data_IF_320787077072
#
_entry.id   IF_320787077072
#
_cell.length_a   1.000
_cell.length_b   1.000
_cell.length_c   1.000
_cell.angle_alpha   90.00
_cell.angle_beta   90.00
_cell.angle_gamma   90.00
#
_symmetry.space_group_name_H-M   'P 1'
#
loop_
_entity.id
_entity.type
_entity.pdbx_description
1 polymer ?
#
# COMPACT_ATOMS: atom_id res chain seq x y z
N UNK A 1 -8.87 11.57 4.30
CA UNK A 1 -7.84 11.94 3.47
C UNK A 1 -6.93 10.49 2.94
N UNK A 2 -6.83 10.19 1.79
CA UNK A 2 -5.77 9.08 1.29
C UNK A 2 -4.93 8.86 2.01
N UNK A 3 -3.70 10.18 2.39
CA UNK A 3 -2.48 9.92 2.41
C UNK A 3 -1.93 9.50 4.11
N UNK A 4 -3.28 9.43 4.97
CA UNK A 4 -2.96 8.85 6.37
C UNK A 4 -4.10 7.76 6.47
N UNK A 5 -4.50 7.00 5.77
CA UNK A 5 -4.47 5.87 5.89
C UNK A 5 -3.96 4.75 5.22
N UNK A 6 -4.28 3.60 6.35
CA UNK A 6 -2.91 2.53 5.70
C UNK A 6 -2.98 2.16 4.27
N UNK A 7 -4.06 2.05 3.73
CA UNK A 7 -3.72 1.68 2.27
C UNK A 7 -4.89 3.41 1.78
N UNK A 8 -4.35 3.49 1.08
CA UNK A 8 -5.38 4.99 0.05
C UNK A 8 -4.79 4.73 -1.71
N UNK A 9 -6.19 5.04 -2.16
CA UNK A 9 -6.54 5.10 -3.37
C UNK A 9 -6.91 6.00 -3.56
N UNK A 10 -6.34 6.54 -4.91
CA UNK A 10 -6.29 8.02 -5.70
C UNK A 10 -6.99 7.58 -7.27
N UNK A 11 -8.26 7.69 -7.87
CA UNK A 11 -8.58 7.66 -9.28
C UNK A 11 -7.91 8.83 -9.83
N UNK A 12 -7.36 8.52 -11.23
CA UNK A 12 -7.64 9.24 -12.10
C UNK A 12 -7.53 8.64 -13.40
N UNK A 13 -7.84 9.72 -14.54
CA UNK A 13 -8.28 9.41 -15.74
C UNK A 13 -7.37 8.00 -16.31
N UNK A 14 -5.89 8.22 -15.74
CA UNK A 14 -5.47 6.85 -16.43
C UNK A 14 -5.46 5.53 -15.54
N UNK A 15 -5.96 5.63 -13.79
CA UNK A 15 -6.05 4.51 -13.19
C UNK A 15 -6.06 4.72 -12.31
N UNK A 16 -5.66 3.67 -11.19
CA UNK A 16 -5.52 4.12 -9.61
C UNK A 16 -4.34 4.08 -9.07
N UNK A 17 -3.87 5.01 -8.24
CA UNK A 17 -2.55 5.28 -7.85
C UNK A 17 -2.61 5.01 -6.27
N UNK A 18 -1.86 4.20 -5.53
CA UNK A 18 -2.13 3.25 -4.48
C UNK A 18 -1.00 3.69 -3.25
N UNK A 19 -1.21 4.20 -2.23
CA UNK A 19 -0.59 4.64 -1.52
C UNK A 19 -0.35 3.64 -0.15
N UNK A 20 0.45 3.44 0.31
CA UNK A 20 1.16 2.24 1.63
C UNK A 20 1.34 2.74 3.03
N UNK A 21 0.19 2.79 3.90
CA UNK A 21 1.42 2.99 5.44
C UNK A 21 1.44 4.17 5.90
N UNK A 22 0.40 5.19 5.13
CA UNK A 22 -0.23 6.45 6.01
C UNK A 22 -1.01 5.97 7.41
N UNK A 23 -0.52 6.98 7.97
CA UNK A 23 -1.30 7.10 9.42
C UNK A 23 -1.50 8.41 9.90
N UNK A 24 -2.90 8.20 10.75
CA UNK A 24 -3.38 9.89 11.32
C UNK A 24 -3.06 9.63 12.07
N UNK A 25 -3.36 10.81 13.24
CA UNK A 25 -3.16 11.17 14.31
C UNK A 25 -2.19 11.68 14.85
N UNK A 26 -1.89 11.71 16.15
CA UNK A 26 -0.79 12.68 17.10
C UNK A 26 0.44 13.16 16.38
N UNK A 27 0.64 11.81 15.69
CA UNK A 27 2.28 11.97 15.05
C UNK A 27 1.98 10.68 13.69
N UNK A 28 1.46 11.77 12.71
CA UNK A 28 1.53 11.27 11.52
C UNK A 28 2.24 10.63 10.37
N UNK A 29 1.93 9.66 9.88
CA UNK A 29 2.70 9.09 8.66
C UNK A 29 2.19 9.14 7.55
N UNK A 30 2.49 9.90 6.49
CA UNK A 30 2.22 9.94 4.98
C UNK A 30 2.58 8.41 4.27
N UNK A 31 1.43 8.31 3.46
CA UNK A 31 1.74 6.60 2.77
C UNK A 31 2.22 7.20 1.81
N UNK A 32 3.53 6.26 1.36
CA UNK A 32 4.17 5.51 0.27
C UNK A 32 3.52 5.85 -0.62
N UNK A 33 4.01 6.40 -2.19
CA UNK A 33 2.83 5.52 -3.50
C UNK A 33 3.61 4.75 -3.58
N UNK A 34 2.81 3.53 -3.94
CA UNK A 34 3.23 2.52 -4.44
C UNK A 34 3.63 1.85 -5.99
N UNK A 35 2.36 2.30 -6.13
CA UNK A 35 2.30 2.16 -7.65
C UNK A 35 0.76 3.18 -8.30
N UNK A 36 1.55 3.39 -9.66
CA UNK A 36 0.20 4.48 -10.28
C UNK A 36 -0.36 3.75 -11.46
N UNK A 37 -1.35 4.03 -12.22
CA UNK A 37 -2.18 3.72 -13.23
C UNK A 37 -2.61 1.94 -13.12
N UNK A 38 -3.54 1.67 -11.81
CA UNK A 38 -3.56 0.69 -11.77
C UNK A 38 -4.87 0.26 -12.15
N UNK A 39 -5.46 -0.59 -13.45
CA UNK A 39 -6.64 -0.67 -13.97
C UNK A 39 -7.69 -0.68 -12.27
N UNK A 40 -9.00 -1.05 -12.79
CA UNK A 40 -10.28 -0.82 -12.17
C UNK A 40 -10.56 -2.26 -11.42
N UNK A 41 -10.01 -2.99 -12.71
CA UNK A 41 -10.38 -4.60 -12.26
C UNK A 41 -9.55 -5.18 -11.68
N UNK A 42 -8.08 -4.30 -11.94
CA UNK A 42 -7.07 -4.87 -10.83
C UNK A 42 -6.27 -4.53 -9.36
N UNK A 43 -7.39 -3.20 -9.28
CA UNK A 43 -6.91 -2.62 -8.02
C UNK A 43 -7.50 -3.00 -6.63
N UNK A 44 -8.44 -4.11 -5.98
CA UNK A 44 -8.74 -4.65 -5.47
C UNK A 44 -8.22 -6.15 -5.48
N UNK A 45 -7.84 -6.57 -5.91
CA UNK A 45 -6.67 -8.03 -6.49
C UNK A 45 -5.17 -7.50 -5.54
N UNK A 46 -4.42 -6.30 -6.27
CA UNK A 46 -3.62 -5.78 -5.09
C UNK A 46 -3.73 -4.88 -3.91
N UNK A 47 -5.23 -4.75 -3.50
CA UNK A 47 -5.53 -4.11 -2.14
C UNK A 47 -5.13 -5.60 -1.21
N UNK A 48 -5.62 -6.70 -2.13
CA UNK A 48 -5.88 -8.05 -0.99
C UNK A 48 -4.74 -8.99 -1.03
N UNK A 49 -3.44 -8.63 -2.02
CA UNK A 49 -2.63 -8.94 -1.95
C UNK A 49 -1.38 -8.12 -0.61
N UNK A 50 -1.65 -7.13 -0.73
CA UNK A 50 -0.77 -6.07 0.32
C UNK A 50 -1.42 -6.75 1.88
N UNK A 51 -2.93 -6.71 1.92
CA UNK A 51 -3.24 -7.11 3.35
C UNK A 51 -3.02 -8.77 3.67
N UNK A 52 -2.84 -9.51 2.61
CA UNK A 52 -2.29 -11.00 2.90
C UNK A 52 -0.88 -10.81 3.14
N UNK A 53 0.21 -9.93 2.64
CA UNK A 53 1.77 -9.51 3.18
C UNK A 53 1.56 -9.00 4.41
N UNK A 54 1.01 -8.27 4.88
CA UNK A 54 0.54 -7.64 6.16
C UNK A 54 0.30 -8.40 7.01
N UNK A 55 -0.67 -9.28 7.05
CA UNK A 55 -1.12 -10.46 7.77
C UNK A 55 -0.39 -11.31 7.58
N UNK A 56 0.45 -11.78 6.86
CA UNK A 56 1.07 -13.23 7.23
C UNK A 56 2.57 -12.91 8.01
N UNK A 57 3.09 -11.75 7.93
CA UNK A 57 4.45 -11.53 8.05
C UNK A 57 4.25 -9.85 9.31
N UNK A 58 3.60 -9.23 9.29
CA UNK A 58 3.72 -8.19 10.63
C UNK A 58 3.37 -8.85 11.81
N UNK A 59 3.89 -7.89 12.68
CA UNK A 59 3.45 -8.76 14.35
C UNK A 59 2.16 -7.88 15.10
N UNK A 60 1.70 -8.69 15.60
CA UNK A 60 0.55 -8.67 16.41
C UNK A 60 0.20 -7.13 16.86
N UNK A 61 -0.77 -6.39 16.65
CA UNK A 61 -1.13 -4.83 16.77
C UNK A 61 0.24 -4.07 15.95
N UNK A 62 0.85 -4.01 14.95
CA UNK A 62 1.68 -3.51 14.04
C UNK A 62 0.99 -2.54 13.15
N UNK A 63 1.11 -1.84 13.03
CA UNK A 63 0.31 -0.85 11.70
C UNK A 63 1.14 -1.39 10.59
N UNK A 64 0.48 -1.21 9.59
CA UNK A 64 1.39 -1.22 8.06
C UNK A 64 2.45 -0.38 7.84
N UNK A 65 2.31 0.73 8.00
CA UNK A 65 3.54 1.78 7.65
C UNK A 65 4.19 1.52 8.86
N UNK A 66 4.43 0.94 10.12
CA UNK A 66 5.84 0.28 10.97
C UNK A 66 6.34 -1.05 10.62
N UNK A 67 4.96 -1.58 9.86
CA UNK A 67 5.64 -2.78 9.35
C UNK A 67 6.71 -2.36 8.03
N UNK A 68 6.36 -1.72 7.17
CA UNK A 68 7.28 -1.71 6.20
C UNK A 68 8.43 -0.78 6.51
N UNK A 69 8.21 -0.20 7.28
CA UNK A 69 9.62 0.71 8.11
C UNK A 69 10.65 -0.20 8.50
N UNK A 70 9.66 -1.42 9.33
CA UNK A 70 10.68 -2.29 10.05
C UNK A 70 11.75 -3.30 8.92
N UNK A 71 11.08 -3.71 7.64
CA UNK A 71 11.98 -4.21 6.71
C UNK A 71 12.01 -3.61 5.22
N UNK A 72 11.62 -2.08 5.17
CA UNK A 72 12.03 -1.46 4.27
C UNK A 72 10.91 -0.96 3.21
N UNK A 73 11.17 -0.06 2.60
CA UNK A 73 9.98 0.09 1.77
C UNK A 73 10.26 -1.00 -0.27
N UNK A 74 11.27 -0.84 -0.13
CA UNK A 74 12.05 -1.04 -1.39
C UNK A 74 11.75 -3.17 -1.31
N UNK A 75 12.23 -3.46 0.01
CA UNK A 75 11.84 -4.99 0.47
C UNK A 75 10.48 -4.98 0.53
N UNK A 76 9.36 -3.85 1.03
CA UNK A 76 8.02 -4.59 0.92
C UNK A 76 7.57 -4.44 -0.99
N UNK A 77 8.52 -3.83 -1.30
CA UNK A 77 7.36 -3.66 -3.15
C UNK A 77 8.06 -4.94 -3.66
N UNK A 78 9.06 -5.30 -3.69
CA UNK A 78 9.85 -6.68 -3.82
C UNK A 78 9.04 -7.82 -3.30
N UNK A 79 8.30 -7.99 -2.80
CA UNK A 79 7.57 -9.03 -2.37
C UNK A 79 5.94 -8.99 -2.71
N UNK A 80 5.74 -7.99 -3.83
CA UNK A 80 4.46 -7.37 -4.90
C UNK A 80 5.40 -7.77 -6.05
N UNK A 81 3.70 -8.76 -6.57
CA UNK A 81 4.31 -8.84 -8.23
C UNK A 81 3.88 -7.68 -8.82
N UNK A 82 4.44 -6.62 -8.68
CA UNK A 82 3.85 -5.14 -9.35
C UNK A 82 3.75 -5.07 -10.82
N UNK A 83 4.54 -6.11 -11.28
CA UNK A 83 4.21 -6.33 -13.59
C UNK A 83 2.73 -6.50 -13.38
N UNK A 84 1.90 -7.42 -12.76
CA UNK A 84 0.61 -7.47 -13.28
C UNK A 84 -0.64 -6.47 -12.88
N UNK A 85 -0.13 -5.99 -12.00
CA UNK A 85 -0.84 -4.24 -11.93
C UNK A 85 -0.86 -3.57 -13.03
N UNK A 86 0.64 -2.98 -13.72
CA UNK A 86 1.09 -1.96 -14.82
C UNK A 86 0.03 -2.37 -15.98
N UNK A 87 -0.23 -1.54 -16.83
CA UNK A 87 -0.87 -2.18 -18.33
C UNK A 87 0.53 -1.83 -19.13
#
# INVERSE_FOLDING_TARGET
DNHTRDIGLMGTPKGWTVFVGGKGGTIPRLGDRLIMNVPDDKVLELVDEIVNIYSNNANNKQRLGSYIDSIGFDTFKSMINLDKYIQ
#
